data_IF_061167844382
#
_entry.id   IF_061167844382
#
_cell.length_a   1.000
_cell.length_b   1.000
_cell.length_c   1.000
_cell.angle_alpha   90.00
_cell.angle_beta   90.00
_cell.angle_gamma   90.00
#
_symmetry.space_group_name_H-M   'P 1'
#
loop_
_entity.id
_entity.type
_entity.pdbx_description
1 polymer ?
#
# COMPACT_ATOMS: atom_id res chain seq x y z
N UNK A 1 -37.54 -3.57 -9.91
CA UNK A 1 -37.33 -3.54 -8.59
C UNK A 1 -35.69 -4.22 -9.58
N UNK A 2 -34.58 -3.07 -9.15
CA UNK A 2 -33.39 -3.36 -9.96
C UNK A 2 -32.70 -3.65 -8.51
N UNK A 3 -32.35 -5.16 -8.49
CA UNK A 3 -31.35 -6.08 -7.47
C UNK A 3 -29.85 -5.35 -7.85
N UNK A 4 -29.73 -4.19 -7.06
CA UNK A 4 -28.21 -3.74 -7.03
C UNK A 4 -27.57 -4.64 -6.22
N UNK A 5 -26.74 -5.30 -6.72
CA UNK A 5 -25.22 -5.98 -6.83
C UNK A 5 -24.39 -5.43 -6.10
N UNK A 6 -24.27 -5.48 -4.54
CA UNK A 6 -23.20 -4.79 -3.46
C UNK A 6 -22.31 -5.65 -4.23
N UNK A 7 -21.12 -4.76 -4.61
CA UNK A 7 -20.14 -5.26 -4.47
C UNK A 7 -19.37 -5.89 -3.00
N UNK A 8 -18.35 -6.97 -3.48
CA UNK A 8 -17.84 -7.65 -1.95
C UNK A 8 -16.96 -6.95 -1.49
N UNK A 9 -17.38 -6.43 -0.09
CA UNK A 9 -16.47 -5.66 0.62
C UNK A 9 -15.81 -6.29 1.70
N UNK A 10 -14.05 -6.38 1.32
CA UNK A 10 -13.23 -7.37 2.28
C UNK A 10 -13.87 -6.44 3.70
N UNK A 11 -14.27 -7.12 4.60
CA UNK A 11 -13.94 -6.92 6.26
C UNK A 11 -12.96 -6.45 7.07
N UNK A 12 -13.35 -5.30 7.59
CA UNK A 12 -12.11 -4.51 8.21
C UNK A 12 -11.83 -3.49 7.58
N UNK A 13 -11.70 -3.42 6.10
CA UNK A 13 -11.09 -2.00 5.46
C UNK A 13 -12.14 -1.06 4.90
N UNK A 14 -12.20 -0.20 6.74
CA UNK A 14 -12.51 1.14 6.24
C UNK A 14 -12.08 1.97 5.55
N UNK A 15 -12.57 2.38 4.94
CA UNK A 15 -11.63 3.49 3.22
C UNK A 15 -12.16 4.95 4.25
N UNK A 16 -12.85 4.90 5.52
CA UNK A 16 -13.01 6.82 5.87
C UNK A 16 -12.01 6.54 6.76
N UNK A 17 -11.47 5.74 7.38
CA UNK A 17 -10.61 5.71 8.60
C UNK A 17 -8.84 5.84 8.20
N UNK A 18 -8.75 5.75 6.89
CA UNK A 18 -7.51 6.06 7.06
C UNK A 18 -6.70 7.17 7.22
N UNK A 19 -5.23 7.78 7.73
CA UNK A 19 -5.22 8.96 8.11
C UNK A 19 -4.74 9.60 6.53
N UNK A 20 -4.63 10.62 6.56
CA UNK A 20 -4.42 11.43 5.44
C UNK A 20 -3.39 11.41 4.63
N UNK A 21 -2.94 10.91 3.69
CA UNK A 21 -1.73 10.47 2.86
C UNK A 21 -0.36 11.72 3.23
N UNK A 22 0.46 10.94 3.06
CA UNK A 22 1.49 11.67 3.27
C UNK A 22 1.89 11.66 1.48
N UNK A 23 1.56 12.60 0.87
CA UNK A 23 2.64 12.95 -0.44
C UNK A 23 4.30 12.94 -0.78
N UNK A 24 4.53 12.00 -1.05
CA UNK A 24 5.92 12.41 -1.36
C UNK A 24 6.20 12.55 -2.88
N UNK A 25 6.70 14.02 -3.46
CA UNK A 25 7.30 14.65 -4.96
C UNK A 25 8.71 14.70 -5.33
N UNK A 26 9.25 14.52 -4.40
CA UNK A 26 11.25 14.49 -4.49
C UNK A 26 11.71 13.35 -4.05
N UNK A 27 12.72 12.74 -3.87
CA UNK A 27 13.43 11.66 -3.63
C UNK A 27 13.74 11.96 -2.10
N UNK A 28 14.24 13.45 -1.90
CA UNK A 28 14.55 14.19 -0.54
C UNK A 28 13.23 13.67 0.61
N UNK A 29 12.03 13.81 0.11
CA UNK A 29 10.93 14.02 0.55
C UNK A 29 10.73 12.19 0.87
N UNK A 30 10.71 11.28 0.18
CA UNK A 30 10.56 9.69 0.24
C UNK A 30 11.70 9.39 1.04
N UNK A 31 12.95 9.76 0.83
CA UNK A 31 14.09 9.05 2.36
C UNK A 31 13.74 10.13 3.35
N UNK A 32 12.86 11.08 3.81
CA UNK A 32 12.60 11.63 4.64
C UNK A 32 11.01 11.30 5.84
N UNK A 33 10.40 10.31 4.40
CA UNK A 33 9.26 10.07 4.98
C UNK A 33 9.54 8.43 5.33
N UNK A 34 10.38 7.47 4.96
CA UNK A 34 11.22 6.48 4.73
C UNK A 34 11.73 6.29 6.29
N UNK A 35 12.55 6.90 6.39
CA UNK A 35 13.52 6.79 8.09
C UNK A 35 12.52 7.15 9.12
N UNK A 36 11.28 7.09 8.81
CA UNK A 36 10.17 7.85 10.42
C UNK A 36 8.98 5.99 10.10
N UNK A 37 9.36 5.82 9.16
CA UNK A 37 8.64 4.42 8.92
C UNK A 37 9.68 2.70 9.94
N UNK A 38 8.89 2.00 10.60
CA UNK A 38 9.44 1.50 10.84
C UNK A 38 9.21 0.52 10.05
N UNK A 39 10.34 -0.69 10.27
CA UNK A 39 10.73 -1.90 9.80
C UNK A 39 9.69 -3.29 9.68
N UNK A 40 9.55 -4.09 9.19
CA UNK A 40 9.12 -4.82 8.95
C UNK A 40 9.17 -5.70 10.07
N UNK A 41 10.40 -6.13 10.08
CA UNK A 41 10.74 -6.89 11.58
C UNK A 41 11.00 -6.53 12.52
N UNK A 42 10.67 -5.04 12.87
CA UNK A 42 10.63 -4.05 14.65
C UNK A 42 8.83 -4.18 14.37
N UNK A 43 8.28 -4.89 13.91
CA UNK A 43 6.79 -4.83 13.92
C UNK A 43 6.07 -5.87 14.65
N UNK A 44 5.94 -5.19 15.49
CA UNK A 44 4.96 -6.70 16.54
C UNK A 44 3.38 -6.41 16.63
N UNK A 45 2.81 -5.72 16.12
CA UNK A 45 1.70 -5.77 15.91
C UNK A 45 1.18 -5.81 14.39
N UNK A 46 0.09 -6.18 14.27
CA UNK A 46 -0.71 -5.99 12.49
C UNK A 46 -0.29 -4.32 12.47
N UNK A 47 0.05 -4.40 11.20
CA UNK A 47 0.36 -3.20 10.61
C UNK A 47 0.30 -3.18 9.10
N UNK A 48 -0.64 -2.38 8.62
CA UNK A 48 -0.94 -2.65 7.08
C UNK A 48 -0.60 -0.70 6.45
N UNK A 49 0.52 -1.11 6.18
CA UNK A 49 0.79 0.61 5.40
C UNK A 49 0.98 0.28 3.46
N UNK A 50 0.45 1.31 2.97
CA UNK A 50 -0.17 1.58 1.49
C UNK A 50 0.51 2.76 1.10
N UNK A 51 1.75 2.32 0.00
CA UNK A 51 2.19 3.45 -0.98
C UNK A 51 1.75 2.66 -2.19
N UNK A 52 0.80 3.94 -2.49
CA UNK A 52 0.41 4.38 -4.14
C UNK A 52 0.75 5.74 -4.79
N UNK A 53 0.52 5.54 -6.02
CA UNK A 53 0.30 6.84 -6.81
C UNK A 53 -0.45 8.08 -6.39
N UNK A 54 -0.91 9.30 -5.90
CA UNK A 54 -0.84 10.20 -5.37
C UNK A 54 -2.57 10.35 -6.16
N UNK A 55 -2.83 9.96 -7.38
CA UNK A 55 -4.36 10.24 -7.74
C UNK A 55 -5.15 8.56 -7.95
N UNK A 56 -4.59 7.71 -7.01
CA UNK A 56 -5.05 6.24 -6.99
C UNK A 56 -5.34 6.26 -5.33
N UNK A 57 -6.38 5.93 -5.10
CA UNK A 57 -7.07 5.37 -3.72
C UNK A 57 -6.66 3.78 -3.77
N UNK A 58 -6.07 3.51 -2.24
CA UNK A 58 -5.53 2.48 -1.71
C UNK A 58 -7.03 1.58 -1.34
N UNK A 59 -7.82 1.72 -2.23
CA UNK A 59 -9.32 0.81 -1.92
C UNK A 59 -9.45 0.02 -3.28
N UNK A 60 -10.29 -1.05 -3.36
CA UNK A 60 -10.54 -1.67 -4.32
C UNK A 60 -11.97 -1.33 -5.41
N UNK A 61 -12.78 -0.23 -4.51
CA UNK A 61 -13.80 0.49 -5.27
C UNK A 61 -12.96 1.84 -6.23
N UNK A 62 -11.96 2.16 -6.62
CA UNK A 62 -11.26 2.30 -6.99
C UNK A 62 -11.26 2.46 -8.75
N UNK A 63 -11.80 3.35 -9.34
CA UNK A 63 -11.94 3.16 -10.60
C UNK A 63 -10.39 2.47 -11.77
N UNK A 64 -9.50 2.96 -10.80
CA UNK A 64 -8.03 2.35 -11.28
C UNK A 64 -7.80 0.62 -11.16
N UNK A 65 -8.45 0.45 -9.80
CA UNK A 65 -8.47 -0.90 -9.32
C UNK A 65 -9.31 -2.28 -9.60
N UNK A 66 -10.58 -1.55 -10.19
CA UNK A 66 -11.76 -2.59 -10.08
C UNK A 66 -10.93 -3.42 -11.17
N UNK A 67 -10.86 -3.22 -12.19
CA UNK A 67 -10.44 -4.31 -13.28
C UNK A 67 -8.51 -4.84 -12.89
N UNK A 68 -8.21 -4.38 -11.73
CA UNK A 68 -6.66 -4.82 -11.17
C UNK A 68 -6.90 -6.22 -10.78
N UNK A 69 -5.18 -6.49 -10.27
CA UNK A 69 -5.28 -7.48 -9.17
C UNK A 69 -4.25 -7.28 -7.98
N UNK A 70 -4.02 -7.68 -7.31
CA UNK A 70 -3.40 -7.50 -6.18
C UNK A 70 -2.16 -8.70 -5.98
N UNK A 71 -1.03 -8.52 -5.97
CA UNK A 71 -0.03 -9.67 -5.68
C UNK A 71 0.38 -9.74 -4.10
N UNK A 72 -0.07 -10.99 -3.58
CA UNK A 72 0.45 -11.37 -2.31
C UNK A 72 1.49 -12.18 -1.84
N UNK A 73 2.19 -12.04 -1.29
CA UNK A 73 2.90 -12.86 -0.75
C UNK A 73 3.56 -12.99 0.67
N UNK A 74 3.70 -14.50 1.76
CA UNK A 74 4.18 -14.88 2.61
C UNK A 74 5.45 -15.10 2.65
N UNK A 75 6.04 -13.77 3.07
CA UNK A 75 7.75 -13.71 4.00
C UNK A 75 7.76 -14.28 4.94
N UNK A 76 9.25 -14.88 4.98
CA UNK A 76 9.79 -15.12 6.39
C UNK A 76 9.98 -14.17 7.06
N UNK A 77 10.30 -13.61 8.47
CA UNK A 77 10.82 -12.45 8.98
C UNK A 77 11.85 -11.97 8.59
N UNK A 78 13.00 -12.71 8.66
CA UNK A 78 14.02 -12.64 8.58
C UNK A 78 14.71 -12.18 6.70
N UNK A 79 13.74 -12.20 5.85
CA UNK A 79 13.66 -11.36 5.02
C UNK A 79 12.65 -10.54 4.38
N UNK A 80 11.83 -9.65 5.59
CA UNK A 80 10.96 -9.16 4.76
C UNK A 80 11.48 -7.67 5.27
N UNK A 81 12.07 -7.34 5.50
CA UNK A 81 12.84 -5.99 5.42
C UNK A 81 13.54 -5.43 4.09
N UNK A 82 14.34 -6.77 3.67
CA UNK A 82 15.01 -6.22 2.12
C UNK A 82 14.16 -6.24 1.13
N UNK A 83 13.24 -7.44 1.36
CA UNK A 83 11.98 -7.10 0.55
C UNK A 83 11.19 -6.16 0.17
N UNK A 84 10.71 -5.77 1.41
CA UNK A 84 9.99 -4.43 1.56
C UNK A 84 10.70 -3.75 1.12
N UNK A 85 12.02 -2.91 1.54
CA UNK A 85 12.92 -1.62 1.08
C UNK A 85 13.32 -1.67 -0.34
N UNK A 86 13.25 -3.16 -0.95
CA UNK A 86 13.67 -3.07 -2.11
C UNK A 86 12.06 -3.19 -3.18
N UNK A 87 10.82 -3.33 -2.70
CA UNK A 87 9.77 -3.27 -3.74
C UNK A 87 9.36 -1.30 -3.39
N UNK A 88 9.75 -0.83 -1.78
CA UNK A 88 9.40 1.07 -1.95
C UNK A 88 10.08 1.41 -2.68
N UNK A 89 11.50 0.92 -3.12
CA UNK A 89 12.69 1.61 -4.16
C UNK A 89 11.94 1.71 -5.63
N UNK A 90 11.77 0.44 -6.04
CA UNK A 90 11.31 -0.22 -6.95
C UNK A 90 9.92 0.81 -8.08
N UNK A 91 8.95 1.11 -6.51
CA UNK A 91 7.89 1.93 -7.06
C UNK A 91 8.14 2.96 -6.68
N UNK A 92 9.07 3.90 -6.30
CA UNK A 92 9.34 4.79 -6.08
C UNK A 92 10.06 5.37 -7.34
N UNK A 93 11.31 4.56 -7.84
CA UNK A 93 11.79 4.55 -9.14
C UNK A 93 11.24 4.35 -10.50
N UNK A 94 9.62 3.83 -10.22
CA UNK A 94 8.83 3.41 -11.42
C UNK A 94 9.86 2.80 -12.51
N UNK A 95 10.34 1.73 -11.59
CA UNK A 95 10.79 0.59 -12.16
C UNK A 95 10.09 -0.99 -12.62
N UNK A 96 8.58 -0.80 -13.00
CA UNK A 96 8.05 -1.67 -13.65
C UNK A 96 7.95 -1.39 -14.67
N UNK A 97 7.96 -1.92 -15.59
CA UNK A 97 7.45 -2.04 -17.00
C UNK A 97 5.84 -2.63 -17.27
#
# INVERSE_FOLDING_TARGET
>A
MSTATVPWRPPGIDATRQPSPQEVNTVEEFWRAYCHIRRPGDINTKLDLHFFKADIRPVWEDPENVEGGKLFWRIKANFADRIWENMLLLLAGYQFE
#
